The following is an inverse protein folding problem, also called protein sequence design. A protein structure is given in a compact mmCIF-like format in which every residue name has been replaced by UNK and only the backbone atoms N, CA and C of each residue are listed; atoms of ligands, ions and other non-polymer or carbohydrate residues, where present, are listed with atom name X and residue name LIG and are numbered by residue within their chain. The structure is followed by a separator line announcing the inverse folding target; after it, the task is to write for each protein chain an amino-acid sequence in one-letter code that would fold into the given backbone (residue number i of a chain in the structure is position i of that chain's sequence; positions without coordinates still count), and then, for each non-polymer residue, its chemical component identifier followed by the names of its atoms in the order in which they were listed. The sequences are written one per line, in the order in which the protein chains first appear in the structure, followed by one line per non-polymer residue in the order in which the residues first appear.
data_IF_794496371466
#
_entry.id   IF_794496371466
#
_cell.length_a   1.000
_cell.length_b   1.000
_cell.length_c   1.000
_cell.angle_alpha   90.00
_cell.angle_beta   90.00
_cell.angle_gamma   90.00
#
_symmetry.space_group_name_H-M   'P 1'
#
loop_
_entity.id
_entity.type
_entity.pdbx_description
1 polymer ?
#
# COMPACT_ATOMS: atom_id res chain seq x y z
N UNK A 1 55.01 58.95 0.00
CA UNK A 1 54.55 58.21 -1.16
C UNK A 1 54.68 56.45 -0.08
N UNK A 2 53.61 56.48 0.60
CA UNK A 2 53.40 55.15 1.44
C UNK A 2 52.44 54.52 0.93
N UNK A 3 52.97 53.09 0.65
CA UNK A 3 52.60 51.88 -0.05
C UNK A 3 51.93 51.30 0.79
N UNK A 4 50.46 51.01 0.90
CA UNK A 4 49.53 50.65 1.59
C UNK A 4 49.66 49.17 0.74
N UNK A 5 50.17 48.01 1.79
CA UNK A 5 49.40 46.62 1.81
C UNK A 5 48.25 46.06 3.01
N UNK A 6 47.36 46.07 2.55
CA UNK A 6 46.85 45.25 3.36
C UNK A 6 46.11 44.05 2.58
N UNK A 7 46.69 42.73 3.45
CA UNK A 7 46.61 41.24 3.04
C UNK A 7 45.36 41.12 3.69
N UNK A 8 43.97 40.99 2.53
CA UNK A 8 43.08 40.28 2.61
C UNK A 8 42.98 38.67 2.35
N UNK A 9 42.67 37.91 3.64
CA UNK A 9 42.76 36.58 3.49
C UNK A 9 41.34 36.21 3.70
N UNK A 10 40.96 35.66 2.23
CA UNK A 10 39.65 35.45 2.20
C UNK A 10 39.43 33.38 2.36
N UNK A 11 38.78 33.71 3.39
CA UNK A 11 38.27 32.23 3.74
C UNK A 11 36.52 32.80 3.80
N UNK A 12 36.10 32.16 2.90
CA UNK A 12 34.40 32.28 2.76
C UNK A 12 34.34 30.44 2.65
N UNK A 13 33.60 29.83 3.68
CA UNK A 13 33.07 28.61 3.74
C UNK A 13 32.34 27.83 2.56
N UNK A 14 32.56 26.62 2.37
CA UNK A 14 31.76 25.53 1.54
C UNK A 14 30.35 25.10 2.60
N UNK A 15 29.65 26.16 2.95
CA UNK A 15 28.47 25.85 3.19
C UNK A 15 27.63 24.76 2.82
N UNK A 16 27.57 23.07 3.17
CA UNK A 16 26.77 21.95 2.45
C UNK A 16 25.24 22.29 2.40
N UNK A 17 24.57 22.03 1.13
CA UNK A 17 23.15 22.39 1.57
C UNK A 17 22.84 20.84 2.23
N UNK A 18 22.37 20.84 3.17
CA UNK A 18 21.92 19.74 3.97
C UNK A 18 20.29 19.84 3.37
N UNK A 19 19.88 19.32 2.42
CA UNK A 19 18.36 19.20 2.10
C UNK A 19 17.77 18.39 2.64
N UNK A 20 16.88 18.78 3.54
CA UNK A 20 16.48 17.37 4.60
C UNK A 20 16.04 16.14 3.19
N UNK A 21 15.78 15.53 3.39
CA UNK A 21 15.21 14.48 2.67
C UNK A 21 14.13 13.86 3.15
N UNK A 22 13.11 14.79 2.18
CA UNK A 22 11.35 14.63 2.42
C UNK A 22 11.34 12.58 1.95
N UNK A 23 10.97 12.09 2.96
CA UNK A 23 10.89 10.64 3.06
C UNK A 23 9.38 10.65 1.75
N UNK A 24 9.04 11.01 0.57
CA UNK A 24 8.08 10.69 0.30
C UNK A 24 7.19 9.02 0.74
N UNK A 25 6.47 9.15 1.32
CA UNK A 25 5.78 7.83 1.94
C UNK A 25 5.19 7.28 0.22
N UNK A 26 6.12 6.19 0.16
CA UNK A 26 5.71 5.61 -1.25
C UNK A 26 4.86 4.93 -1.40
N UNK A 27 3.43 5.11 -1.80
CA UNK A 27 2.64 4.54 -2.08
C UNK A 27 1.52 3.49 -0.94
N UNK A 28 0.98 3.56 -1.20
CA UNK A 28 -0.19 2.76 -0.28
C UNK A 28 0.31 1.28 0.05
N UNK A 29 0.25 1.00 0.78
CA UNK A 29 0.52 -0.73 1.18
C UNK A 29 -0.20 -1.43 1.65
N UNK A 30 -0.38 -2.71 1.61
CA UNK A 30 -1.16 -3.64 2.18
C UNK A 30 -0.93 -3.67 3.76
N UNK A 31 -1.37 -3.02 4.90
CA UNK A 31 -1.32 -3.28 6.13
C UNK A 31 -2.03 -4.88 6.84
N UNK A 32 -2.88 -5.17 6.63
CA UNK A 32 -3.13 -6.94 6.95
C UNK A 32 -4.22 -7.00 5.80
N UNK A 33 -4.67 -8.53 6.03
CA UNK A 33 -5.72 -9.08 5.15
C UNK A 33 -6.65 -9.95 6.44
N UNK A 34 -8.23 -10.08 6.36
CA UNK A 34 -8.60 -11.57 6.85
C UNK A 34 -9.66 -11.94 5.74
N UNK A 35 -9.09 -13.61 5.66
CA UNK A 35 -8.26 -14.55 6.47
C UNK A 35 -6.63 -13.43 6.37
N UNK A 36 -6.06 -14.09 7.08
CA UNK A 36 -4.60 -13.20 7.30
C UNK A 36 -3.90 -14.55 6.29
N UNK A 37 -2.92 -13.41 5.68
CA UNK A 37 -1.76 -14.10 4.55
C UNK A 37 -1.32 -15.41 5.54
N UNK A 38 -0.98 -16.29 4.74
CA UNK A 38 -0.67 -17.89 4.98
C UNK A 38 -1.55 -18.78 6.22
N UNK A 39 -2.83 -18.29 6.36
CA UNK A 39 -3.47 -18.96 7.68
C UNK A 39 -4.28 -20.44 6.93
N UNK A 40 -4.67 -20.92 7.77
CA UNK A 40 -5.47 -22.24 6.97
C UNK A 40 -7.02 -21.97 7.91
N UNK A 41 -7.77 -22.57 7.58
CA UNK A 41 -8.97 -22.35 7.85
C UNK A 41 -9.92 -23.87 7.58
N UNK A 42 -10.53 -24.03 8.95
CA UNK A 42 -11.38 -25.06 9.16
C UNK A 42 -12.42 -24.61 7.89
N UNK A 43 -13.40 -23.85 7.86
CA UNK A 43 -14.42 -23.10 7.54
C UNK A 43 -14.22 -22.38 6.11
N UNK A 44 -14.36 -22.50 5.02
CA UNK A 44 -14.56 -21.28 3.90
C UNK A 44 -15.17 -19.50 4.77
N UNK A 45 -13.93 -18.99 4.51
CA UNK A 45 -14.82 -17.28 4.99
C UNK A 45 -16.27 -17.19 3.58
N UNK A 46 -16.56 -15.98 4.40
CA UNK A 46 -17.88 -15.41 3.59
C UNK A 46 -17.64 -14.05 2.83
N UNK A 47 -16.21 -13.66 3.09
CA UNK A 47 -15.79 -12.62 2.71
C UNK A 47 -14.06 -12.17 2.60
N UNK A 48 -13.54 -11.56 1.79
CA UNK A 48 -12.15 -10.55 2.08
C UNK A 48 -11.84 -9.48 2.32
N UNK A 49 -11.24 -9.52 3.28
CA UNK A 49 -11.07 -7.93 4.08
C UNK A 49 -9.45 -7.72 4.02
N UNK A 50 -9.46 -6.61 3.52
CA UNK A 50 -7.49 -5.92 3.54
C UNK A 50 -7.96 -4.92 3.17
N UNK A 51 -7.00 -4.36 4.43
CA UNK A 51 -6.47 -3.00 5.19
C UNK A 51 -5.28 -2.41 4.42
N UNK A 52 -5.24 -1.14 4.32
CA UNK A 52 -4.01 -0.21 4.00
C UNK A 52 -3.42 0.59 4.48
N UNK A 53 -2.47 1.33 3.92
CA UNK A 53 -1.57 2.76 4.91
C UNK A 53 -2.87 3.75 5.07
N UNK A 54 -3.83 3.91 3.67
CA UNK A 54 -3.82 5.11 2.83
C UNK A 54 -5.36 4.65 2.55
N UNK A 55 -5.94 5.61 2.07
CA UNK A 55 -7.24 5.21 1.77
C UNK A 55 -7.20 4.47 0.41
N UNK A 56 -7.77 3.53 -0.38
CA UNK A 56 -7.85 3.30 -1.64
C UNK A 56 -8.68 4.26 -1.99
N UNK A 57 -8.89 4.78 -3.30
CA UNK A 57 -9.40 5.12 -4.27
C UNK A 57 -10.04 3.30 -5.27
N UNK A 58 -11.66 3.50 -4.59
CA UNK A 58 -12.55 2.47 -5.15
C UNK A 58 -12.07 1.95 -6.59
N UNK A 59 -12.55 3.06 -7.70
CA UNK A 59 -12.77 2.98 -9.18
C UNK A 59 -11.16 2.50 -9.77
N UNK A 60 -10.37 2.52 -8.81
CA UNK A 60 -8.88 2.00 -9.24
C UNK A 60 -8.04 1.00 -8.57
N UNK A 61 -9.21 0.11 -7.63
CA UNK A 61 -8.94 -0.36 -6.83
C UNK A 61 -9.06 -2.08 -7.50
N UNK A 62 -8.54 -2.72 -7.78
CA UNK A 62 -9.14 -4.72 -7.86
C UNK A 62 -8.50 -5.41 -6.90
N UNK A 63 -9.77 -6.48 -6.82
CA UNK A 63 -9.50 -7.99 -5.73
C UNK A 63 -9.92 -8.89 -6.43
N UNK A 64 -9.10 -9.98 -6.75
CA UNK A 64 -9.38 -10.97 -6.98
C UNK A 64 -8.14 -12.37 -5.98
N UNK A 65 -9.68 -13.24 -6.13
CA UNK A 65 -9.23 -14.52 -5.58
C UNK A 65 -9.12 -15.59 -6.44
N UNK A 66 -8.05 -16.49 -5.85
CA UNK A 66 -7.41 -17.42 -7.32
C UNK A 66 -7.66 -18.63 -6.41
N UNK A 67 -8.57 -20.15 -7.28
CA UNK A 67 -8.21 -20.79 -6.16
C UNK A 67 -7.25 -22.20 -6.62
N UNK A 68 -7.62 -23.15 -5.99
CA UNK A 68 -6.24 -24.22 -6.13
C UNK A 68 -5.95 -24.25 -7.70
N UNK A 69 -6.94 -24.98 -8.70
CA UNK A 69 -6.99 -25.02 -9.49
C UNK A 69 -6.28 -24.39 -10.94
N UNK A 70 -6.24 -22.76 -10.22
CA UNK A 70 -5.83 -21.32 -10.96
C UNK A 70 -6.97 -20.85 -11.38
N UNK A 71 -8.26 -21.06 -11.43
CA UNK A 71 -9.48 -20.35 -11.93
C UNK A 71 -9.71 -19.21 -10.56
N UNK A 72 -10.23 -18.41 -11.41
CA UNK A 72 -10.97 -16.98 -10.64
C UNK A 72 -12.05 -17.54 -9.69
N UNK A 73 -12.36 -17.06 -8.76
CA UNK A 73 -13.79 -17.41 -8.01
C UNK A 73 -14.02 -15.82 -7.88
N UNK A 74 -15.75 -15.75 -8.58
CA UNK A 74 -16.57 -14.96 -8.25
C UNK A 74 -16.22 -13.78 -6.83
N UNK A 75 -16.33 -12.68 -7.04
CA UNK A 75 -16.35 -12.19 -5.98
C UNK A 75 -17.42 -11.23 -5.92
N UNK A 76 -17.93 -10.34 -4.85
CA UNK A 76 -19.06 -9.37 -5.12
C UNK A 76 -18.25 -7.97 -5.50
N UNK A 77 -18.95 -6.91 -5.50
CA UNK A 77 -18.20 -5.41 -5.59
C UNK A 77 -17.69 -5.13 -4.41
N UNK A 78 -16.42 -4.63 -4.71
CA UNK A 78 -15.23 -4.00 -3.81
C UNK A 78 -16.35 -3.03 -3.03
N UNK A 79 -16.27 -2.63 -1.57
CA UNK A 79 -16.82 -1.54 -0.79
C UNK A 79 -15.70 -1.13 0.23
N UNK A 80 -15.87 0.29 0.92
CA UNK A 80 -15.32 0.30 2.10
C UNK A 80 -15.63 -0.69 3.47
N UNK A 81 -14.95 -0.94 4.04
CA UNK A 81 -15.53 -1.80 5.42
C UNK A 81 -15.86 -0.70 6.52
N UNK A 82 -17.08 -0.95 6.99
CA UNK A 82 -18.31 -0.24 7.71
C UNK A 82 -17.40 0.56 8.76
N UNK A 83 -16.11 0.03 9.44
CA UNK A 83 -15.24 0.49 11.15
C UNK A 83 -14.02 1.52 10.08
N UNK A 84 -13.67 1.10 8.96
CA UNK A 84 -12.79 1.64 8.03
C UNK A 84 -12.64 2.04 6.27
N UNK A 85 -12.20 3.22 5.95
CA UNK A 85 -12.13 3.62 4.75
C UNK A 85 -10.96 3.13 4.10
N UNK A 86 -9.78 2.73 4.91
CA UNK A 86 -8.64 2.04 4.79
C UNK A 86 -8.30 0.52 4.41
N UNK A 87 -9.87 0.03 4.80
CA UNK A 87 -10.07 -1.31 4.24
C UNK A 87 -11.22 -1.67 3.57
N UNK A 88 -10.93 -2.14 2.60
CA UNK A 88 -12.08 -2.73 1.54
C UNK A 88 -12.65 -4.22 2.14
N UNK A 89 -13.49 -4.60 1.50
CA UNK A 89 -14.24 -5.79 1.97
C UNK A 89 -14.92 -6.44 0.35
N UNK A 90 -14.55 -7.47 0.01
CA UNK A 90 -15.69 -7.89 -1.15
C UNK A 90 -16.23 -9.12 -0.37
N UNK A 91 -17.39 -9.76 -0.92
CA UNK A 91 -18.36 -10.89 -0.53
C UNK A 91 -17.62 -12.27 -1.40
N UNK A 92 -17.44 -13.19 -0.63
CA UNK A 92 -17.12 -14.67 -1.60
C UNK A 92 -18.68 -15.40 -2.09
N UNK A 93 -18.80 -15.45 -3.12
CA UNK A 93 -20.50 -15.47 -3.88
C UNK A 93 -20.87 -16.78 -3.78
N UNK A 94 -19.75 -17.70 -3.95
CA UNK A 94 -19.86 -19.38 -4.35
C UNK A 94 -19.26 -20.40 -3.89
N UNK A 95 -19.41 -21.38 -3.16
CA UNK A 95 -18.92 -21.91 -1.72
C UNK A 95 -17.58 -22.55 -2.23
N UNK A 96 -16.71 -21.94 -1.51
CA UNK A 96 -15.18 -22.57 -1.87
C UNK A 96 -14.54 -24.32 -2.16
N UNK A 97 -14.23 -24.85 -2.94
CA UNK A 97 -13.35 -26.11 -2.34
C UNK A 97 -12.67 -25.82 -1.34
N UNK A 98 -12.13 -27.08 -0.60
CA UNK A 98 -10.94 -27.22 0.34
C UNK A 98 -9.46 -27.03 -1.27
N UNK A 99 -8.58 -26.38 -0.25
CA UNK A 99 -7.47 -26.26 -0.85
C UNK A 99 -6.55 -24.89 -0.86
N UNK A 100 -5.42 -24.57 -1.56
CA UNK A 100 -5.03 -23.28 -1.78
C UNK A 100 -5.04 -22.43 -2.38
N UNK A 101 -5.77 -21.11 -1.51
CA UNK A 101 -6.14 -19.81 -2.47
C UNK A 101 -5.30 -18.30 -2.19
N UNK A 102 -4.86 -17.95 -3.59
CA UNK A 102 -4.04 -16.61 -3.36
C UNK A 102 -5.11 -15.51 -3.62
N UNK A 103 -4.76 -14.69 -2.94
CA UNK A 103 -5.40 -13.49 -2.67
C UNK A 103 -4.69 -12.50 -3.80
N UNK A 104 -5.24 -11.80 -4.49
CA UNK A 104 -4.36 -10.84 -5.58
C UNK A 104 -5.24 -9.34 -5.44
N UNK A 105 -4.28 -8.48 -5.41
CA UNK A 105 -4.80 -6.92 -4.80
C UNK A 105 -4.16 -6.07 -6.34
N UNK A 106 -4.74 -5.23 -6.71
CA UNK A 106 -4.05 -3.95 -7.23
C UNK A 106 -4.89 -2.51 -6.55
N UNK A 107 -3.89 -1.65 -5.67
CA UNK A 107 -4.42 -0.72 -5.31
C UNK A 107 -3.94 0.71 -5.79
N UNK A 108 -4.92 1.66 -5.56
CA UNK A 108 -4.33 2.89 -5.82
C UNK A 108 -4.50 4.17 -4.91
N UNK A 109 -3.62 5.04 -4.37
CA UNK A 109 -4.03 6.26 -3.45
C UNK A 109 -4.89 7.35 -3.94
N UNK A 110 -4.83 7.92 -2.90
CA UNK A 110 -5.34 9.24 -3.44
C UNK A 110 -4.44 10.28 -4.21
N UNK A 111 -2.97 10.22 -4.15
CA UNK A 111 -2.14 10.00 -4.38
C UNK A 111 -1.23 9.65 -5.92
N UNK A 112 -1.97 8.84 -6.11
CA UNK A 112 -1.70 8.00 -7.88
C UNK A 112 -1.19 6.78 -7.84
#
# INVERSE_FOLDING_TARGET
MRRSTLVAATVISLGGILTPRITAFAHGRLESSTPAAGSTLATAPSELRLKFTEIPELVFTTLRLVGPSGDSVVLGPIHYSPDSRRAIVAAIRNPLAAGKYTVMWQMAGPDG
#
